data_IF_618178427032
#
_entry.id   IF_618178427032
#
_cell.length_a   1.000
_cell.length_b   1.000
_cell.length_c   1.000
_cell.angle_alpha   90.00
_cell.angle_beta   90.00
_cell.angle_gamma   90.00
#
_symmetry.space_group_name_H-M   'P 1'
#
loop_
_entity.id
_entity.type
_entity.pdbx_description
1 polymer ?
#
# COMPACT_ATOMS: atom_id res chain seq x y z
N UNK A 1 -11.41 -7.50 -14.18
CA UNK A 1 -10.03 -7.55 -14.36
C UNK A 1 -9.67 -7.70 -15.58
N UNK A 2 -9.93 -6.42 -16.65
CA UNK A 2 -9.52 -6.04 -17.63
C UNK A 2 -8.07 -5.74 -17.57
N UNK A 3 -7.22 -5.25 -16.14
CA UNK A 3 -6.23 -5.07 -16.32
C UNK A 3 -4.96 -6.46 -16.21
N UNK A 4 -6.22 -7.31 -15.37
CA UNK A 4 -5.28 -8.81 -15.05
C UNK A 4 -5.00 -9.68 -16.44
N UNK A 5 -5.76 -9.11 -17.51
CA UNK A 5 -5.99 -9.95 -18.47
C UNK A 5 -4.85 -9.22 -19.58
N UNK A 6 -4.64 -7.99 -19.41
CA UNK A 6 -3.61 -6.92 -20.51
C UNK A 6 -2.20 -7.43 -19.80
N UNK A 7 -2.52 -7.51 -18.30
CA UNK A 7 -1.32 -7.99 -17.82
C UNK A 7 -0.60 -9.21 -18.18
N UNK A 8 -1.12 -10.45 -17.94
CA UNK A 8 -1.18 -11.80 -18.32
C UNK A 8 -0.63 -11.74 -19.52
N UNK A 9 -1.28 -11.06 -20.75
CA UNK A 9 -1.05 -11.13 -22.29
C UNK A 9 0.14 -10.56 -22.58
N UNK A 10 0.58 -9.14 -21.89
CA UNK A 10 1.17 -8.54 -22.30
C UNK A 10 3.29 -8.55 -21.29
N UNK A 11 2.64 -8.99 -19.87
CA UNK A 11 3.73 -8.60 -19.32
C UNK A 11 4.24 -9.81 -18.85
N UNK A 12 3.75 -10.99 -18.66
CA UNK A 12 4.16 -12.28 -17.43
C UNK A 12 5.33 -12.44 -17.83
N UNK A 13 5.71 -12.60 -19.40
CA UNK A 13 7.10 -13.33 -19.64
C UNK A 13 8.39 -12.25 -19.64
N UNK A 14 7.93 -10.71 -19.38
CA UNK A 14 9.14 -9.85 -18.85
C UNK A 14 9.32 -9.58 -17.79
N UNK A 15 8.46 -10.34 -16.46
CA UNK A 15 8.28 -9.58 -15.14
C UNK A 15 9.89 -10.33 -14.76
N UNK A 16 10.61 -9.63 -13.56
CA UNK A 16 11.72 -10.06 -13.57
C UNK A 16 11.61 -10.68 -12.46
N UNK A 17 10.58 -11.69 -12.51
CA UNK A 17 10.75 -12.94 -10.66
C UNK A 17 9.30 -13.92 -11.72
N UNK A 18 9.38 -14.87 -10.96
CA UNK A 18 7.78 -16.00 -11.53
C UNK A 18 6.59 -15.20 -11.05
N UNK A 19 5.72 -15.66 -12.58
CA UNK A 19 4.30 -15.22 -12.64
C UNK A 19 4.05 -16.81 -12.67
N UNK A 20 2.75 -17.10 -12.24
CA UNK A 20 1.91 -18.65 -13.09
C UNK A 20 1.35 -18.33 -14.41
N UNK A 21 1.95 -19.28 -15.15
CA UNK A 21 1.99 -19.38 -16.40
C UNK A 21 0.72 -19.55 -16.64
N UNK A 22 0.53 -18.32 -18.12
CA UNK A 22 -1.02 -18.23 -18.30
C UNK A 22 -1.16 -18.41 -19.37
N UNK A 23 -2.16 -19.85 -19.85
CA UNK A 23 -2.24 -20.24 -20.57
C UNK A 23 -3.65 -19.71 -21.60
N UNK A 24 -4.04 -19.35 -21.12
CA UNK A 24 -5.30 -18.43 -22.04
C UNK A 24 -6.27 -16.92 -20.94
N UNK A 25 -6.52 -16.26 -21.27
CA UNK A 25 -7.05 -15.19 -20.34
C UNK A 25 -7.64 -14.00 -21.84
N UNK A 26 -9.24 -13.82 -21.38
CA UNK A 26 -10.25 -13.37 -22.33
C UNK A 26 -10.98 -12.20 -21.30
N UNK A 27 -11.30 -11.22 -21.82
CA UNK A 27 -12.46 -9.90 -21.48
C UNK A 27 -13.04 -9.65 -22.13
N UNK A 28 -14.16 -10.04 -21.99
CA UNK A 28 -15.57 -9.07 -22.66
C UNK A 28 -16.04 -8.06 -22.41
N UNK A 29 -15.83 -6.63 -22.93
CA UNK A 29 -16.01 -5.36 -22.80
C UNK A 29 -17.54 -5.15 -22.54
N UNK A 30 -18.21 -5.87 -23.31
CA UNK A 30 -19.98 -5.72 -23.07
C UNK A 30 -20.54 -6.30 -22.10
N UNK A 31 -19.58 -7.44 -21.10
CA UNK A 31 -20.55 -7.93 -20.22
C UNK A 31 -19.56 -7.96 -18.90
N UNK A 32 -18.45 -7.57 -18.69
CA UNK A 32 -17.43 -7.30 -18.33
C UNK A 32 -17.31 -8.84 -17.47
N UNK A 33 -17.11 -9.77 -18.30
CA UNK A 33 -16.65 -11.19 -17.98
C UNK A 33 -15.40 -11.67 -18.36
N UNK A 34 -14.73 -12.13 -17.64
CA UNK A 34 -13.23 -12.41 -18.09
C UNK A 34 -13.08 -14.27 -17.67
N UNK A 35 -12.22 -14.89 -18.43
CA UNK A 35 -11.52 -16.07 -18.06
C UNK A 35 -10.46 -15.70 -17.80
N UNK A 36 -9.80 -16.62 -16.53
CA UNK A 36 -8.15 -16.83 -16.75
C UNK A 36 -7.93 -18.42 -16.60
N UNK A 37 -7.29 -19.05 -17.59
CA UNK A 37 -6.65 -20.39 -17.31
C UNK A 37 -5.01 -20.38 -16.98
N UNK A 38 -4.70 -20.60 -15.77
CA UNK A 38 -3.09 -20.47 -15.36
C UNK A 38 -2.64 -21.37 -14.97
N UNK A 39 -1.42 -21.51 -14.74
CA UNK A 39 -1.07 -22.45 -13.99
C UNK A 39 -0.78 -22.76 -12.54
N UNK A 40 -1.49 -24.22 -12.35
CA UNK A 40 -1.76 -24.80 -10.94
C UNK A 40 -0.66 -24.50 -10.26
N UNK A 41 -0.30 -23.90 -9.17
CA UNK A 41 0.84 -23.39 -7.98
C UNK A 41 0.57 -25.12 -7.00
N UNK A 42 1.72 -25.56 -7.02
CA UNK A 42 1.87 -26.49 -5.70
C UNK A 42 2.32 -26.13 -4.50
N UNK A 43 1.63 -25.94 -3.39
CA UNK A 43 1.40 -25.18 -2.34
C UNK A 43 2.07 -26.68 -1.73
N UNK A 44 3.19 -26.47 -0.85
CA UNK A 44 3.55 -27.19 -0.01
C UNK A 44 2.68 -27.08 1.66
N UNK A 45 2.62 -28.41 2.55
CA UNK A 45 1.64 -28.21 4.09
C UNK A 45 2.43 -27.52 4.31
N UNK A 46 4.08 -26.87 4.04
CA UNK A 46 4.80 -26.52 5.51
C UNK A 46 5.36 -24.61 4.81
N UNK A 47 5.06 -24.12 5.98
CA UNK A 47 5.84 -22.70 6.07
C UNK A 47 6.91 -22.35 5.54
N UNK A 48 7.91 -23.12 5.71
CA UNK A 48 9.77 -23.08 5.27
C UNK A 48 9.93 -24.17 4.90
N UNK A 49 9.50 -24.77 4.17
CA UNK A 49 9.76 -26.04 3.48
C UNK A 49 11.61 -26.45 3.35
N UNK A 50 12.50 -27.36 3.24
CA UNK A 50 13.38 -27.40 3.65
C UNK A 50 14.01 -27.93 2.08
N UNK A 51 13.36 -27.34 1.09
CA UNK A 51 13.90 -27.74 -0.33
C UNK A 51 13.74 -26.47 -1.40
N UNK A 52 14.66 -26.70 -2.28
CA UNK A 52 14.83 -25.31 -3.21
C UNK A 52 13.53 -25.33 -4.46
N UNK A 53 12.74 -24.47 -4.42
CA UNK A 53 12.26 -24.16 -5.26
C UNK A 53 10.38 -24.94 -4.74
N UNK A 54 10.57 -25.62 -3.98
CA UNK A 54 9.45 -26.06 -3.34
C UNK A 54 8.52 -24.77 -2.82
N UNK A 55 6.93 -24.52 -3.39
CA UNK A 55 6.61 -23.45 -2.85
C UNK A 55 6.13 -23.56 -1.22
N UNK A 56 6.26 -22.29 -0.84
CA UNK A 56 5.99 -22.32 0.48
C UNK A 56 4.43 -22.71 0.46
N UNK A 57 3.68 -23.09 1.85
CA UNK A 57 2.50 -23.13 1.98
C UNK A 57 1.35 -21.33 1.51
N UNK A 58 0.35 -22.01 1.48
CA UNK A 58 -0.32 -20.77 0.63
C UNK A 58 -0.66 -19.33 2.01
N UNK A 59 -0.38 -18.50 2.23
CA UNK A 59 -0.91 -17.34 2.90
C UNK A 59 -2.10 -17.01 2.66
N UNK A 60 -2.85 -16.66 4.27
CA UNK A 60 -4.19 -16.17 4.22
C UNK A 60 -3.92 -14.52 4.88
N UNK A 61 -4.96 -14.12 4.48
CA UNK A 61 -4.75 -12.59 4.34
C UNK A 61 -5.43 -11.83 5.89
N UNK A 62 -4.47 -11.41 6.56
CA UNK A 62 -4.25 -10.84 7.49
C UNK A 62 -3.98 -12.39 8.53
N UNK A 63 -3.37 -13.28 8.27
CA UNK A 63 -2.84 -14.06 9.63
C UNK A 63 -1.48 -14.04 9.21
N UNK A 64 -0.81 -13.52 9.32
CA UNK A 64 0.77 -13.20 9.31
C UNK A 64 1.49 -13.78 10.55
N UNK A 65 0.42 -13.81 11.54
CA UNK A 65 0.90 -14.09 12.81
C UNK A 65 1.20 -15.38 12.49
N UNK A 66 0.65 -16.49 11.86
CA UNK A 66 0.38 -17.69 11.77
C UNK A 66 2.00 -17.95 11.25
N UNK A 67 2.60 -17.08 10.57
CA UNK A 67 3.29 -16.97 9.51
C UNK A 67 4.94 -17.19 10.66
N UNK A 68 6.38 -17.70 10.18
CA UNK A 68 7.55 -17.35 10.60
C UNK A 68 8.17 -16.42 10.68
N UNK A 69 8.58 -16.10 11.86
CA UNK A 69 8.67 -14.54 12.37
C UNK A 69 7.72 -13.48 11.51
N UNK A 70 6.43 -13.65 11.67
CA UNK A 70 5.14 -12.91 11.20
C UNK A 70 5.66 -12.64 9.59
N UNK A 71 6.31 -13.00 8.93
CA UNK A 71 6.18 -13.28 7.53
C UNK A 71 7.53 -12.37 7.07
N UNK A 72 8.47 -11.84 8.06
CA UNK A 72 9.54 -10.84 7.23
C UNK A 72 10.47 -10.89 6.38
N UNK A 73 10.42 -12.19 5.96
CA UNK A 73 11.15 -13.28 5.25
C UNK A 73 10.39 -12.58 3.67
N UNK A 74 9.33 -13.07 3.72
CA UNK A 74 8.54 -13.06 2.75
C UNK A 74 8.43 -11.64 2.59
N UNK A 75 8.03 -10.78 3.41
CA UNK A 75 8.20 -9.31 2.76
C UNK A 75 9.35 -8.72 2.10
N UNK A 76 10.30 -9.04 2.83
CA UNK A 76 11.21 -8.68 2.13
C UNK A 76 11.51 -9.36 0.17
N UNK A 77 11.04 -10.59 0.35
CA UNK A 77 11.21 -11.09 -0.72
C UNK A 77 10.06 -10.40 -2.11
N UNK A 78 9.09 -10.13 -1.23
CA UNK A 78 8.00 -9.47 -2.08
C UNK A 78 8.21 -7.98 -2.90
N UNK A 79 9.14 -7.44 -1.64
CA UNK A 79 9.27 -5.60 -1.88
C UNK A 79 10.85 -5.69 -3.14
N UNK A 80 11.90 -6.32 -2.68
CA UNK A 80 12.77 -6.95 -3.43
C UNK A 80 12.21 -7.21 -5.00
N UNK A 81 11.34 -7.54 -5.25
CA UNK A 81 10.17 -8.65 -6.22
C UNK A 81 9.80 -6.99 -7.12
N UNK A 82 8.79 -6.27 -6.54
CA UNK A 82 8.20 -5.13 -6.98
C UNK A 82 9.74 -4.33 -7.18
N UNK A 83 10.67 -3.84 -6.92
CA UNK A 83 11.97 -3.09 -6.92
C UNK A 83 12.20 -3.43 -8.64
N UNK A 84 12.48 -4.33 -8.11
CA UNK A 84 13.12 -5.13 -9.54
C UNK A 84 12.03 -4.47 -10.79
N UNK A 85 10.71 -5.07 -10.54
CA UNK A 85 9.98 -4.63 -11.73
C UNK A 85 9.44 -3.09 -11.98
N UNK A 86 10.25 -2.65 -11.20
CA UNK A 86 9.83 -0.77 -11.03
C UNK A 86 10.96 -0.03 -12.36
N UNK A 87 12.59 -0.89 -11.92
CA UNK A 87 13.48 -0.64 -12.14
C UNK A 87 13.73 -1.30 -14.05
N UNK A 88 13.03 -2.34 -14.22
CA UNK A 88 12.62 -3.01 -15.42
C UNK A 88 11.75 -2.23 -16.48
N UNK A 89 10.42 -1.39 -15.32
CA UNK A 89 9.46 -0.30 -16.13
C UNK A 89 10.47 0.79 -16.97
N UNK A 90 11.47 1.42 -15.74
CA UNK A 90 11.95 2.64 -16.57
C UNK A 90 13.04 2.53 -17.31
N UNK A 91 13.54 0.98 -17.46
CA UNK A 91 14.89 1.14 -18.02
C UNK A 91 14.32 0.44 -19.45
N UNK A 92 12.68 0.17 -19.95
CA UNK A 92 12.42 0.26 -21.08
C UNK A 92 12.32 -1.22 -21.71
N UNK A 93 12.97 -2.37 -20.28
CA UNK A 93 13.21 -3.85 -20.34
C UNK A 93 11.38 -4.61 -20.22
N UNK A 94 10.69 -3.76 -20.05
CA UNK A 94 9.28 -4.19 -20.19
C UNK A 94 8.52 -3.41 -21.16
N UNK A 95 9.01 -2.88 -22.20
CA UNK A 95 8.86 -2.05 -23.38
C UNK A 95 8.52 -0.84 -23.03
N UNK A 96 8.05 0.43 -23.83
CA UNK A 96 8.30 1.69 -23.71
C UNK A 96 7.09 2.02 -22.77
N UNK A 97 7.69 2.72 -21.52
CA UNK A 97 6.77 3.10 -20.45
C UNK A 97 5.71 4.06 -20.85
N UNK A 98 5.63 5.29 -21.75
CA UNK A 98 4.86 6.15 -22.12
C UNK A 98 3.46 4.71 -22.82
N UNK A 99 3.82 3.63 -23.41
CA UNK A 99 2.98 2.96 -24.18
C UNK A 99 2.51 1.89 -22.89
N UNK A 100 3.03 1.81 -22.21
CA UNK A 100 2.55 0.82 -20.75
C UNK A 100 1.31 1.74 -20.12
N UNK A 101 1.77 3.56 -19.81
CA UNK A 101 1.14 4.19 -19.14
C UNK A 101 -0.28 4.62 -19.97
N UNK A 102 -0.25 4.14 -21.22
CA UNK A 102 -1.55 4.26 -22.12
C UNK A 102 -2.36 2.92 -21.93
N UNK A 103 -1.78 1.90 -21.80
CA UNK A 103 -2.65 0.30 -21.93
C UNK A 103 -3.00 0.78 -20.43
N UNK A 104 -2.52 0.98 -19.11
CA UNK A 104 -2.92 0.85 -17.99
C UNK A 104 -3.43 1.44 -17.34
N UNK A 105 -3.25 2.62 -17.99
CA UNK A 105 -3.85 4.09 -17.01
C UNK A 105 -4.76 4.88 -17.72
N UNK A 106 -5.16 4.43 -19.51
CA UNK A 106 -5.33 5.50 -20.36
C UNK A 106 -4.70 6.62 -20.14
N UNK A 107 -3.47 6.39 -19.88
CA UNK A 107 -2.65 8.25 -19.59
C UNK A 107 -2.35 8.34 -20.95
N UNK A 108 -2.80 9.49 -21.35
CA UNK A 108 -2.40 10.18 -23.29
C UNK A 108 -1.23 10.63 -23.08
N UNK A 109 -0.02 10.97 -23.78
CA UNK A 109 1.28 10.67 -23.68
C UNK A 109 1.54 12.15 -22.83
N UNK A 110 0.60 12.99 -22.31
CA UNK A 110 0.99 13.99 -21.23
C UNK A 110 2.06 13.68 -20.04
N UNK A 111 2.36 12.45 -20.14
CA UNK A 111 3.43 11.80 -19.51
C UNK A 111 5.00 12.71 -19.50
N UNK A 112 5.43 12.81 -20.50
CA UNK A 112 6.27 14.31 -21.44
C UNK A 112 5.57 15.56 -21.18
N UNK A 113 4.32 16.31 -20.72
CA UNK A 113 4.12 17.16 -20.58
C UNK A 113 4.21 17.86 -19.21
N UNK A 114 4.90 17.06 -18.68
CA UNK A 114 4.88 17.09 -16.95
C UNK A 114 3.26 16.29 -16.31
N UNK A 115 3.85 14.85 -15.87
CA UNK A 115 3.32 15.04 -14.39
C UNK A 115 3.97 16.44 -13.86
N UNK A 116 3.49 17.55 -13.93
CA UNK A 116 4.21 18.36 -12.66
C UNK A 116 3.78 18.54 -11.64
N UNK A 117 4.49 17.45 -10.44
CA UNK A 117 4.51 17.36 -9.57
C UNK A 117 4.56 18.80 -8.98
N UNK A 118 3.23 19.40 -8.29
CA UNK A 118 3.41 20.33 -7.67
C UNK A 118 4.61 20.95 -6.64
N UNK A 119 5.16 20.10 -6.34
CA UNK A 119 6.53 20.07 -5.37
C UNK A 119 7.99 20.66 -6.79
N UNK A 120 8.60 21.64 -5.60
CA UNK A 120 9.50 21.83 -6.60
C UNK A 120 10.78 21.30 -6.70
N UNK A 121 11.47 21.30 -8.14
CA UNK A 121 12.58 20.53 -8.15
C UNK A 121 13.74 21.22 -7.96
N UNK A 122 13.77 22.32 -7.85
CA UNK A 122 15.21 22.79 -7.79
C UNK A 122 15.06 24.36 -6.82
N UNK A 123 15.98 25.14 -7.05
CA UNK A 123 15.79 26.34 -6.05
C UNK A 123 14.71 27.25 -6.08
N UNK A 124 14.87 27.74 -7.65
CA UNK A 124 14.33 28.46 -8.35
C UNK A 124 12.52 28.04 -8.00
N UNK A 125 12.59 26.98 -8.34
CA UNK A 125 11.00 26.64 -8.54
C UNK A 125 10.44 26.93 -6.85
N UNK A 126 11.21 26.63 -5.79
CA UNK A 126 11.17 25.98 -4.82
C UNK A 126 10.91 27.88 -3.98
N UNK A 127 11.65 28.82 -4.57
CA UNK A 127 11.39 30.13 -4.41
C UNK A 127 10.55 30.70 -4.80
N UNK A 128 9.97 30.72 -5.88
CA UNK A 128 8.54 30.30 -6.67
C UNK A 128 7.72 30.16 -6.10
N UNK A 129 7.33 28.96 -5.56
CA UNK A 129 6.43 28.16 -4.71
C UNK A 129 6.28 29.21 -3.32
N UNK A 130 7.42 29.41 -2.76
CA UNK A 130 7.58 29.98 -1.56
C UNK A 130 7.13 31.34 -1.62
N UNK A 131 7.30 32.07 -2.78
CA UNK A 131 6.88 33.39 -2.91
C UNK A 131 5.02 33.73 -3.18
N UNK A 132 4.97 32.18 -4.03
CA UNK A 132 3.36 32.08 -4.71
C UNK A 132 2.71 31.68 -2.69
N UNK A 133 2.88 31.07 -1.98
CA UNK A 133 2.17 30.92 -1.10
C UNK A 133 1.77 31.44 -0.16
N UNK A 134 2.53 32.71 -0.10
CA UNK A 134 2.17 34.18 0.48
C UNK A 134 0.89 34.99 0.03
N UNK A 135 0.59 34.56 -1.24
CA UNK A 135 -0.76 35.12 -1.73
C UNK A 135 -1.77 34.61 -1.56
N UNK A 136 -3.12 35.46 -1.51
CA UNK A 136 -4.34 34.76 -1.06
C UNK A 136 -4.92 33.82 -1.84
N UNK A 137 -4.81 33.94 -3.34
CA UNK A 137 -5.03 33.47 -4.11
C UNK A 137 -4.46 31.46 -4.63
N UNK A 138 -2.99 31.84 -4.09
CA UNK A 138 -2.31 30.24 -3.55
C UNK A 138 -3.08 29.41 -2.37
N UNK A 139 -3.29 30.57 -1.08
CA UNK A 139 -3.62 30.28 -0.02
C UNK A 139 -5.19 29.09 -0.47
N UNK A 140 -6.01 29.87 -0.89
CA UNK A 140 -7.51 29.49 -1.50
C UNK A 140 -7.75 28.45 -1.97
N UNK A 141 -6.46 28.58 -2.97
CA UNK A 141 -6.56 26.95 -3.97
C UNK A 141 -5.89 25.54 -3.42
N UNK A 142 -4.99 25.78 -2.64
CA UNK A 142 -4.51 25.14 -1.44
C UNK A 142 -5.99 24.51 -0.53
N UNK A 143 -6.47 25.20 0.21
CA UNK A 143 -7.77 25.30 1.03
C UNK A 143 -8.73 24.40 0.23
N UNK A 144 -8.94 24.54 -0.80
CA UNK A 144 -10.03 24.32 -2.10
C UNK A 144 -9.91 22.89 -2.37
N UNK A 145 -8.75 22.08 -2.44
CA UNK A 145 -8.07 21.15 -2.92
C UNK A 145 -7.76 20.40 -1.74
N UNK A 146 -7.40 20.71 -0.46
CA UNK A 146 -7.75 19.96 0.66
C UNK A 146 -9.00 20.05 1.43
N UNK A 147 -10.09 20.38 0.91
CA UNK A 147 -11.34 20.43 1.93
C UNK A 147 -12.08 19.11 1.34
N UNK A 148 -11.75 18.53 0.30
CA UNK A 148 -12.77 17.28 -0.21
C UNK A 148 -11.89 16.48 0.36
N UNK A 149 -10.84 16.73 0.34
CA UNK A 149 -9.45 14.79 1.04
C UNK A 149 -9.85 14.91 2.52
N UNK A 150 -10.06 15.89 3.42
CA UNK A 150 -10.36 16.09 5.08
C UNK A 150 -12.08 16.00 4.95
N UNK A 151 -12.81 16.29 4.12
CA UNK A 151 -14.38 15.67 4.55
C UNK A 151 -14.32 14.15 4.47
N UNK A 152 -13.53 13.68 3.85
CA UNK A 152 -13.85 12.14 2.99
C UNK A 152 -13.04 11.62 4.66
N UNK A 153 -11.92 12.74 4.80
CA UNK A 153 -11.53 11.63 5.84
C UNK A 153 -12.14 11.61 7.34
N UNK A 154 -12.93 12.62 7.23
CA UNK A 154 -13.66 12.67 8.75
C UNK A 154 -14.58 11.80 8.53
N UNK A 155 -15.47 11.33 7.33
CA UNK A 155 -16.63 10.32 7.00
C UNK A 155 -15.79 9.05 7.67
N UNK A 156 -14.84 8.68 6.67
CA UNK A 156 -13.70 7.28 7.04
C UNK A 156 -13.57 7.19 7.92
N UNK A 157 -12.76 7.84 9.26
CA UNK A 157 -12.69 7.93 10.60
C UNK A 157 -13.49 7.74 11.31
N UNK A 158 -14.24 8.74 11.18
CA UNK A 158 -15.43 8.90 12.06
C UNK A 158 -16.51 7.41 12.33
N UNK A 159 -15.94 6.63 10.75
CA UNK A 159 -17.64 5.15 10.63
C UNK A 159 -16.32 4.78 11.07
N UNK A 160 -15.41 4.56 10.79
CA UNK A 160 -14.16 2.96 11.67
C UNK A 160 -13.90 3.32 13.49
N UNK A 161 -13.91 4.77 13.72
CA UNK A 161 -14.17 4.93 15.06
C UNK A 161 -14.86 4.98 15.86
N UNK A 162 -16.24 4.23 15.13
CA UNK A 162 -17.62 4.07 16.04
C UNK A 162 -17.49 3.14 15.38
N UNK A 163 -17.15 1.84 14.86
CA UNK A 163 -17.30 0.50 14.98
C UNK A 163 -16.24 -0.12 15.85
N UNK A 164 -15.05 0.39 16.51
CA UNK A 164 -14.03 0.26 17.36
C UNK A 164 -14.57 0.85 18.30
N UNK A 165 -15.27 1.60 19.30
CA UNK A 165 -15.33 1.69 19.92
C UNK A 165 -17.06 1.39 20.58
N UNK A 166 -17.69 1.51 19.83
CA UNK A 166 -19.29 1.63 19.87
C UNK A 166 -20.06 0.02 19.29
N UNK A 167 -19.70 -0.33 18.29
CA UNK A 167 -20.00 -1.94 17.76
C UNK A 167 -19.57 -3.02 18.07
N UNK A 168 -18.26 -2.93 17.64
CA UNK A 168 -17.48 -4.25 18.33
C UNK A 168 -16.39 -4.04 18.96
N UNK A 169 -16.27 -3.48 20.20
CA UNK A 169 -15.28 -2.88 20.80
C UNK A 169 -14.36 -4.14 21.63
N UNK A 170 -15.04 -5.06 21.78
CA UNK A 170 -13.83 -6.41 22.53
C UNK A 170 -12.89 -7.35 20.95
N UNK A 171 -13.64 -6.40 19.97
CA UNK A 171 -12.50 -7.38 19.02
C UNK A 171 -10.80 -6.43 18.97
N UNK A 172 -10.42 -5.68 19.27
CA UNK A 172 -9.92 -4.59 19.46
C UNK A 172 -8.89 -4.33 20.79
N UNK A 173 -7.89 -4.18 21.02
CA UNK A 173 -7.38 -3.68 22.01
C UNK A 173 -7.51 -2.64 22.88
N UNK A 174 -7.04 -2.91 24.58
CA UNK A 174 -7.70 -1.49 25.14
C UNK A 174 -7.19 -0.69 24.77
N UNK A 175 -5.74 -0.33 24.26
CA UNK A 175 -5.14 0.87 24.17
C UNK A 175 -5.53 1.80 22.53
N UNK A 176 -6.10 0.45 21.80
CA UNK A 176 -6.43 1.43 20.80
C UNK A 176 -8.30 1.94 20.80
N UNK A 177 -8.85 1.54 21.67
CA UNK A 177 -10.00 1.43 22.16
C UNK A 177 -10.03 2.64 23.34
N UNK A 178 -9.41 3.17 23.43
CA UNK A 178 -9.18 4.32 24.39
C UNK A 178 -9.04 5.85 23.99
N UNK A 179 -10.47 6.25 24.78
CA UNK A 179 -11.23 7.86 24.49
C UNK A 179 -10.08 8.91 24.11
N UNK A 180 -8.87 9.09 24.61
CA UNK A 180 -7.93 10.18 24.22
C UNK A 180 -7.22 9.76 23.51
N UNK A 181 -6.76 8.14 22.69
CA UNK A 181 -5.99 7.81 21.70
C UNK A 181 -7.23 8.06 20.43
N UNK A 182 -7.73 8.02 20.77
CA UNK A 182 -9.20 7.44 19.88
C UNK A 182 -9.65 9.44 19.32
N UNK A 183 -9.69 10.60 20.28
CA UNK A 183 -9.97 12.03 19.87
C UNK A 183 -8.29 12.28 19.48
N UNK A 184 -7.19 12.15 19.57
CA UNK A 184 -6.06 12.28 19.38
C UNK A 184 -5.85 12.15 17.93
N UNK A 185 -5.87 10.77 17.46
CA UNK A 185 -5.72 10.25 16.44
C UNK A 185 -6.62 10.80 15.17
N UNK A 186 -7.95 11.03 15.57
CA UNK A 186 -9.18 11.52 14.80
C UNK A 186 -8.29 13.40 14.54
N UNK A 187 -7.98 14.20 15.35
CA UNK A 187 -7.09 15.17 15.32
C UNK A 187 -5.88 15.05 14.10
N UNK A 188 -5.19 14.17 14.73
CA UNK A 188 -3.70 14.09 13.34
C UNK A 188 -4.19 13.57 12.24
N UNK A 189 -5.12 13.11 12.27
CA UNK A 189 -5.85 12.33 10.81
C UNK A 189 -5.79 13.99 9.80
N UNK A 190 -7.13 14.02 10.40
CA UNK A 190 -7.86 16.10 9.98
C UNK A 190 -6.38 16.57 9.69
N UNK A 191 -5.54 16.98 10.61
CA UNK A 191 -4.42 17.81 10.15
C UNK A 191 -3.70 17.09 9.08
N UNK A 192 -3.00 15.35 8.93
CA UNK A 192 -2.37 15.52 7.69
C UNK A 192 -3.37 15.37 6.36
N UNK A 193 -4.62 15.14 6.41
CA UNK A 193 -5.76 15.28 5.35
C UNK A 193 -5.31 16.72 4.27
N UNK A 194 -5.57 18.45 5.49
CA UNK A 194 -5.49 19.14 5.01
C UNK A 194 -4.14 19.15 4.45
N UNK A 195 -3.02 18.90 4.53
CA UNK A 195 -1.70 18.42 3.55
C UNK A 195 -1.82 17.49 2.58
N UNK A 196 -2.71 16.89 2.28
CA UNK A 196 -3.13 15.92 1.48
C UNK A 196 -2.73 15.80 -0.21
N UNK A 197 -2.62 17.07 -0.48
CA UNK A 197 -2.44 17.34 -2.04
C UNK A 197 -0.61 17.67 -1.93
N UNK A 198 -0.47 18.40 -1.07
CA UNK A 198 1.29 18.42 -0.91
C UNK A 198 2.19 17.51 -0.67
N UNK A 199 1.56 16.11 -0.12
CA UNK A 199 2.28 14.64 0.61
C UNK A 199 2.29 13.98 -1.08
N UNK A 200 1.19 14.58 -2.01
CA UNK A 200 0.48 13.53 -3.19
C UNK A 200 1.63 13.84 -4.24
N UNK A 201 1.87 15.39 -4.00
CA UNK A 201 3.39 16.17 -4.70
C UNK A 201 4.40 16.01 -4.67
N UNK A 202 4.80 15.54 -3.32
CA UNK A 202 6.31 15.49 -2.97
C UNK A 202 6.51 14.20 -3.30
N UNK A 203 5.43 12.84 -3.33
CA UNK A 203 5.86 11.48 -3.25
C UNK A 203 5.69 11.71 -4.62
N UNK A 204 5.40 12.14 -5.99
CA UNK A 204 5.48 12.34 -6.92
C UNK A 204 6.36 13.12 -7.71
N UNK A 205 7.52 13.64 -6.85
CA UNK A 205 8.09 14.82 -7.28
C UNK A 205 9.31 14.40 -8.40
N UNK A 206 9.57 12.84 -8.17
CA UNK A 206 10.16 11.93 -9.59
C UNK A 206 9.18 11.60 -10.22
N UNK A 207 9.28 11.43 -11.99
CA UNK A 207 8.30 10.85 -12.35
C UNK A 207 8.72 9.17 -12.19
N UNK A 208 9.76 8.82 -11.59
CA UNK A 208 10.24 7.44 -11.43
C UNK A 208 9.14 6.64 -10.16
N UNK A 209 8.74 7.48 -9.44
CA UNK A 209 7.43 7.38 -8.40
C UNK A 209 6.29 7.06 -9.17
N UNK A 210 6.51 7.02 -10.14
CA UNK A 210 4.81 7.26 -11.30
C UNK A 210 4.94 5.75 -12.11
N UNK A 211 5.00 4.44 -11.30
CA UNK A 211 5.69 2.93 -12.33
C UNK A 211 4.25 2.02 -12.91
N UNK A 212 4.30 1.15 -13.85
CA UNK A 212 3.56 -0.10 -13.25
C UNK A 212 3.49 -0.88 -12.25
N UNK A 213 2.78 -1.13 -11.63
CA UNK A 213 2.95 -1.52 -9.65
C UNK A 213 1.36 -2.37 -9.80
N UNK A 214 2.31 -3.47 -8.83
CA UNK A 214 1.16 -4.03 -8.28
C UNK A 214 0.16 -3.37 -7.07
N UNK A 215 -1.04 -3.13 -7.07
CA UNK A 215 -1.91 -2.37 -6.20
C UNK A 215 -2.09 -2.65 -4.61
N UNK A 216 -2.03 -4.20 -4.42
CA UNK A 216 -1.84 -4.51 -3.05
C UNK A 216 -0.81 -5.87 -2.78
N UNK A 217 -0.23 -5.34 -1.64
CA UNK A 217 0.95 -5.79 -1.84
C UNK A 217 0.99 -6.89 -0.27
N UNK A 218 -0.05 -7.46 0.34
CA UNK A 218 -0.43 -7.96 1.34
C UNK A 218 0.14 -9.83 0.46
N UNK A 219 0.80 -10.39 1.63
CA UNK A 219 1.04 -11.82 1.60
C UNK A 219 0.79 -12.66 0.80
N UNK A 220 -0.86 -12.68 0.89
CA UNK A 220 -1.82 -13.50 0.22
C UNK A 220 -1.52 -13.32 -1.20
N UNK A 221 -1.07 -12.49 -1.96
CA UNK A 221 -1.22 -12.02 -3.31
C UNK A 221 0.35 -12.51 -4.32
N UNK A 222 1.42 -13.06 -3.49
CA UNK A 222 2.28 -13.69 -3.72
C UNK A 222 2.52 -15.27 -3.36
N UNK A 223 3.36 -15.92 -3.64
CA UNK A 223 3.80 -17.24 -3.38
C UNK A 223 5.68 -17.28 -3.50
N UNK A 224 5.73 -18.25 -2.51
CA UNK A 224 7.29 -17.84 -1.81
C UNK A 224 7.94 -19.13 -2.05
N UNK A 225 9.04 -19.33 -2.29
CA UNK A 225 10.07 -20.41 -2.49
C UNK A 225 11.47 -20.05 -2.33
N UNK A 226 12.60 -20.78 -1.75
CA UNK A 226 13.66 -20.67 -1.43
C UNK A 226 14.79 -20.79 -3.00
N UNK A 227 15.34 -20.00 -3.42
CA UNK A 227 15.97 -20.25 -5.16
C UNK A 227 17.42 -21.14 -4.36
N UNK A 228 17.55 -21.51 -3.62
CA UNK A 228 19.01 -22.00 -3.13
C UNK A 228 18.96 -23.47 -2.17
N UNK A 229 19.72 -24.25 -2.48
CA UNK A 229 19.34 -25.70 -1.79
C UNK A 229 19.54 -25.78 -0.08
N UNK A 230 20.34 -24.18 0.00
CA UNK A 230 20.58 -24.11 2.19
C UNK A 230 19.33 -23.56 2.27
N UNK A 231 18.30 -23.12 1.55
CA UNK A 231 16.99 -22.57 1.54
C UNK A 231 17.46 -21.06 2.53
N UNK A 232 18.44 -20.07 1.91
CA UNK A 232 18.67 -19.34 2.87
C UNK A 232 18.17 -17.71 1.87
N UNK A 233 18.13 -17.99 0.57
CA UNK A 233 17.38 -16.83 -0.47
C UNK A 233 15.75 -16.84 -0.79
N UNK A 234 14.63 -16.81 -0.11
CA UNK A 234 13.73 -16.35 -0.47
C UNK A 234 13.42 -15.63 -1.53
N UNK A 235 12.61 -16.02 -2.30
CA UNK A 235 12.03 -15.01 -3.44
C UNK A 235 10.42 -15.11 -3.53
N UNK A 236 10.05 -14.32 -4.09
CA UNK A 236 8.51 -14.38 -4.81
C UNK A 236 8.19 -14.02 -5.87
N UNK A 237 6.81 -15.37 -5.81
CA UNK A 237 6.28 -15.23 -7.16
C UNK A 237 5.52 -14.18 -7.44
N UNK A 238 4.57 -13.42 -7.94
CA UNK A 238 3.32 -12.25 -8.02
C UNK A 238 2.39 -12.84 -8.80
N UNK A 239 1.08 -13.10 -8.33
CA UNK A 239 -0.30 -12.58 -9.01
C UNK A 239 -1.29 -11.64 -8.35
N UNK A 240 -2.51 -12.01 -9.06
CA UNK A 240 -3.69 -11.87 -8.86
C UNK A 240 -3.38 -9.60 -9.15
N UNK A 241 -2.89 -9.25 -10.54
CA UNK A 241 -3.04 -8.46 -11.45
C UNK A 241 -4.11 -8.12 -11.73
N UNK A 242 -5.40 -7.85 -10.93
CA UNK A 242 -6.66 -7.45 -11.33
C UNK A 242 -7.01 -6.10 -11.37
N UNK A 243 -5.93 -5.24 -10.57
CA UNK A 243 -5.94 -3.98 -10.09
C UNK A 243 -4.55 -3.10 -11.03
N UNK A 244 -3.82 -3.91 -12.05
CA UNK A 244 -2.37 -3.59 -12.53
C UNK A 244 -2.11 -2.13 -13.14
N UNK A 245 -1.80 -1.44 -12.42
CA UNK A 245 -2.01 0.06 -12.81
C UNK A 245 -0.74 0.83 -12.74
N UNK A 246 -0.59 1.90 -13.70
CA UNK A 246 0.50 2.84 -13.65
C UNK A 246 0.27 3.76 -12.43
N UNK A 247 0.79 3.93 -11.27
CA UNK A 247 0.35 4.27 -10.35
C UNK A 247 1.46 4.98 -9.49
N UNK A 248 1.42 6.20 -8.43
CA UNK A 248 2.32 6.57 -7.22
C UNK A 248 2.32 5.81 -6.36
N UNK A 249 3.33 4.67 -6.42
CA UNK A 249 3.12 3.05 -5.75
C UNK A 249 3.60 3.30 -4.84
N UNK A 250 4.32 4.26 -4.00
CA UNK A 250 4.66 4.33 -2.77
C UNK A 250 3.79 3.98 -1.95
N UNK A 251 2.27 4.86 -2.05
CA UNK A 251 0.96 4.92 -1.37
C UNK A 251 0.50 3.82 -2.12
N UNK A 252 0.45 2.65 -3.04
CA UNK A 252 0.19 0.87 -2.50
C UNK A 252 1.21 0.12 -1.81
N UNK A 253 2.53 0.26 -1.51
CA UNK A 253 3.07 -0.25 -0.74
C UNK A 253 2.57 0.11 0.93
N UNK A 254 2.96 1.34 1.05
CA UNK A 254 2.77 2.11 2.30
C UNK A 254 1.07 1.34 2.88
N UNK A 255 0.23 1.96 1.81
CA UNK A 255 -1.42 1.59 2.86
C UNK A 255 -1.33 -0.26 2.94
N UNK A 256 -1.02 -0.99 2.20
CA UNK A 256 -0.86 -2.40 2.09
C UNK A 256 -0.20 -2.76 2.71
N UNK A 257 0.82 -2.70 3.26
CA UNK A 257 1.44 -3.09 4.39
C UNK A 257 1.27 -2.86 5.67
N UNK A 258 1.03 -1.25 5.83
CA UNK A 258 0.52 -1.16 6.79
C UNK A 258 -1.14 -1.92 8.18
N UNK A 259 -2.04 -2.37 6.62
CA UNK A 259 -3.23 -2.55 7.12
C UNK A 259 -2.92 -4.43 6.84
N UNK A 260 -1.95 -4.67 6.18
CA UNK A 260 -1.49 -6.42 6.10
C UNK A 260 -0.82 -6.95 6.84
N UNK A 261 0.24 -6.17 7.31
CA UNK A 261 1.42 -6.82 8.01
C UNK A 261 1.07 -7.02 9.46
N UNK A 262 1.43 -7.68 10.20
CA UNK A 262 1.43 -7.56 11.84
C UNK A 262 2.37 -6.51 12.11
N UNK A 263 1.39 -5.53 12.76
CA UNK A 263 2.13 -4.72 13.64
C UNK A 263 3.24 -4.59 14.53
N UNK A 264 3.59 -5.75 15.25
CA UNK A 264 5.28 -5.68 15.94
C UNK A 264 5.81 -6.69 15.12
N UNK A 265 5.46 -7.11 13.75
CA UNK A 265 6.90 -7.32 12.44
C UNK A 265 7.34 -5.59 12.06
N UNK A 266 5.90 -4.50 11.28
CA UNK A 266 6.60 -3.53 11.30
C UNK A 266 7.09 -2.76 12.02
N UNK A 267 7.11 -2.58 13.61
CA UNK A 267 7.66 -1.81 14.30
C UNK A 267 9.24 -2.37 14.89
N UNK A 268 9.76 -3.08 13.94
CA UNK A 268 10.82 -4.11 13.82
C UNK A 268 11.29 -4.15 12.66
N UNK A 269 10.80 -4.56 11.45
CA UNK A 269 11.31 -4.22 10.28
C UNK A 269 10.75 -3.63 9.14
N UNK A 270 10.28 -2.30 9.19
CA UNK A 270 9.46 -1.60 8.38
C UNK A 270 10.62 -0.97 7.23
N UNK A 271 11.63 -0.14 8.17
CA UNK A 271 12.98 0.53 7.62
C UNK A 271 13.56 -0.88 6.36
N UNK A 272 13.17 -2.37 7.11
CA UNK A 272 14.01 -3.39 6.29
C UNK A 272 13.41 -3.60 5.19
N UNK A 273 12.16 -3.68 4.68
CA UNK A 273 11.09 -4.30 4.30
C UNK A 273 11.50 -2.94 2.99
N UNK A 274 11.68 -1.48 3.53
CA UNK A 274 11.37 -0.60 2.70
C UNK A 274 13.04 -0.47 1.89
N UNK A 275 13.75 -0.47 2.91
CA UNK A 275 15.34 -1.13 2.23
C UNK A 275 15.59 -1.75 1.03
N UNK A 276 15.03 -2.98 1.24
CA UNK A 276 14.86 -4.69 0.56
C UNK A 276 14.58 -3.56 -1.05
N UNK A 277 13.50 -3.38 -1.17
CA UNK A 277 12.83 -2.59 -2.40
C UNK A 277 13.99 -1.70 -2.41
N UNK A 278 14.20 -0.65 -2.24
CA UNK A 278 15.42 0.42 -2.84
C UNK A 278 16.52 -0.19 -2.97
N UNK A 279 17.19 -1.38 -2.78
CA UNK A 279 18.61 -1.64 -3.03
C UNK A 279 18.37 -2.77 -4.46
N UNK A 280 17.01 -3.16 -4.14
CA UNK A 280 16.97 -4.45 -5.26
C UNK A 280 16.60 -3.45 -6.46
N UNK A 281 15.60 -2.15 -6.87
CA UNK A 281 15.56 -1.12 -7.14
C UNK A 281 17.08 -0.83 -8.03
N UNK A 282 17.84 -0.39 -7.28
CA UNK A 282 19.01 0.43 -7.81
C UNK A 282 19.99 -0.95 -8.68
N UNK A 283 19.85 -2.33 -7.93
CA UNK A 283 20.82 -3.01 -8.39
C UNK A 283 20.48 -3.39 -10.00
N UNK A 284 18.71 -3.50 -10.06
CA UNK A 284 18.45 -3.75 -11.57
C UNK A 284 18.62 -2.33 -12.46
N UNK A 285 19.34 -1.67 -11.71
CA UNK A 285 20.01 -0.05 -13.08
C UNK A 285 18.91 0.97 -12.81
N UNK A 286 18.04 1.27 -11.75
CA UNK A 286 16.97 1.96 -11.11
C UNK A 286 17.58 3.23 -10.62
N UNK A 287 17.11 4.35 -10.85
CA UNK A 287 17.56 5.35 -10.82
C UNK A 287 17.99 5.81 -9.34
N UNK A 288 19.64 6.16 -8.69
CA UNK A 288 20.01 6.72 -8.17
C UNK A 288 19.56 7.77 -6.85
N UNK A 289 18.52 8.65 -7.83
CA UNK A 289 17.58 10.07 -7.16
C UNK A 289 16.99 9.61 -6.26
N UNK A 290 16.26 8.06 -6.18
CA UNK A 290 15.41 7.24 -5.12
C UNK A 290 16.23 6.87 -4.42
N UNK A 291 16.37 7.68 -3.46
CA UNK A 291 17.50 7.52 -2.29
C UNK A 291 16.51 6.52 -1.33
N UNK A 292 17.14 5.76 -0.02
CA UNK A 292 16.04 5.07 0.97
C UNK A 292 15.76 6.15 1.36
N UNK A 293 16.23 7.54 2.23
CA UNK A 293 15.71 8.40 2.81
C UNK A 293 14.12 8.98 2.48
N UNK A 294 14.54 9.65 0.73
CA UNK A 294 12.97 9.78 -0.07
C UNK A 294 12.20 8.92 0.09
N UNK A 295 12.54 7.64 -0.62
CA UNK A 295 11.36 6.68 -0.42
C UNK A 295 11.00 6.08 1.14
N UNK A 296 11.48 6.13 2.00
CA UNK A 296 11.32 5.96 3.30
C UNK A 296 10.36 6.92 3.91
N UNK A 297 10.43 8.24 3.61
CA UNK A 297 9.70 9.25 3.93
C UNK A 297 8.44 9.47 3.14
N UNK A 298 8.79 8.99 1.78
CA UNK A 298 7.13 9.24 1.53
C UNK A 298 6.32 8.03 1.83
N UNK A 299 6.46 7.13 2.18
CA UNK A 299 5.98 5.73 2.96
C UNK A 299 5.61 6.01 4.01
N UNK A 300 6.18 6.81 4.91
CA UNK A 300 5.83 7.13 6.15
C UNK A 300 4.73 8.13 6.07
N UNK A 301 4.62 9.11 4.99
CA UNK A 301 3.75 10.38 4.50
C UNK A 301 2.41 9.24 3.76
N UNK A 302 2.84 8.50 3.24
CA UNK A 302 1.43 7.32 2.68
C UNK A 302 1.40 6.94 3.78
N UNK A 303 1.54 6.43 5.00
CA UNK A 303 1.08 5.28 5.99
C UNK A 303 0.18 6.75 6.42
N UNK A 304 0.42 7.96 6.59
CA UNK A 304 -0.27 8.81 7.08
C UNK A 304 -1.63 9.27 6.48
N UNK A 305 -1.82 9.36 5.38
CA UNK A 305 -2.89 9.14 4.02
C UNK A 305 -3.74 8.17 4.35
N UNK A 306 -2.90 6.57 4.46
CA UNK A 306 -3.73 5.41 4.12
C UNK A 306 -4.89 5.28 5.20
N UNK A 307 -4.41 5.83 6.51
CA UNK A 307 -5.07 5.57 7.44
C UNK A 307 -6.22 5.64 7.61
N UNK A 308 -6.89 6.90 7.10
CA UNK A 308 -8.58 6.85 7.45
C UNK A 308 -9.34 6.27 6.24
N UNK A 309 -8.28 6.00 5.22
CA UNK A 309 -8.88 4.79 4.10
C UNK A 309 -9.08 3.14 5.06
N UNK A 310 -8.11 2.83 5.64
CA UNK A 310 -8.23 1.48 5.86
C UNK A 310 -9.45 1.61 7.15
N UNK A 311 -9.83 2.29 7.78
CA UNK A 311 -10.81 2.16 9.11
C UNK A 311 -12.05 3.29 7.79
N UNK A 312 -11.89 3.43 6.81
CA UNK A 312 -13.24 3.58 5.73
C UNK A 312 -13.63 2.42 5.54
N UNK A 313 -12.98 1.37 4.94
CA UNK A 313 -13.30 0.16 4.56
C UNK A 313 -14.33 -0.68 5.60
N UNK A 314 -14.45 -0.27 6.53
CA UNK A 314 -15.72 -1.07 7.44
C UNK A 314 -16.93 -1.10 7.11
N UNK A 315 -16.71 -0.21 6.44
CA UNK A 315 -18.69 0.26 5.63
C UNK A 315 -18.95 -1.00 5.01
N UNK A 316 -18.28 -2.06 4.26
CA UNK A 316 -17.97 -2.99 3.14
C UNK A 316 -18.76 -3.96 4.07
N UNK A 317 -17.75 -4.51 5.02
CA UNK A 317 -18.73 -5.50 6.01
C UNK A 317 -19.87 -4.98 6.75
N UNK A 318 -20.05 -3.57 7.19
CA UNK A 318 -21.66 -3.27 7.77
C UNK A 318 -22.28 -3.34 6.32
N UNK A 319 -22.41 -3.57 5.15
CA UNK A 319 -23.35 -4.10 4.19
C UNK A 319 -23.76 -5.32 4.45
N UNK A 320 -22.86 -6.22 4.75
CA UNK A 320 -23.25 -7.31 4.64
C UNK A 320 -23.99 -8.00 6.27
N UNK A 321 -23.36 -7.39 7.02
CA UNK A 321 -23.35 -7.61 9.02
C UNK A 321 -23.42 -6.16 9.13
N UNK A 322 -25.22 -6.07 9.16
CA UNK A 322 -25.11 -4.42 9.82
C UNK A 322 -24.86 -4.28 11.03
N UNK A 323 -24.77 -3.00 11.18
CA UNK A 323 -24.26 -2.25 13.02
C UNK A 323 -25.02 -2.87 14.07
N UNK A 324 -26.14 -3.20 13.79
CA UNK A 324 -27.52 -3.97 14.63
C UNK A 324 -27.25 -5.85 15.26
N UNK A 325 -26.35 -6.06 14.08
CA UNK A 325 -26.49 -7.73 13.93
C UNK A 325 -25.73 -8.26 15.38
N UNK A 326 -26.81 -9.42 15.96
CA UNK A 326 -26.31 -9.89 16.78
C UNK A 326 -24.60 -10.32 17.51
N UNK A 327 -24.12 -11.12 16.22
CA UNK A 327 -22.47 -10.97 15.72
C UNK A 327 -21.81 -10.12 16.63
N UNK A 328 -22.01 -8.66 16.71
CA UNK A 328 -21.30 -7.78 17.20
C UNK A 328 -21.27 -7.90 18.67
N UNK A 329 -22.11 -8.47 19.53
CA UNK A 329 -22.34 -8.94 21.14
C UNK A 329 -21.86 -9.83 21.58
N UNK A 330 -22.06 -11.13 20.53
CA UNK A 330 -21.86 -11.96 21.10
C UNK A 330 -20.63 -12.90 20.77
N UNK A 331 -19.55 -12.07 19.98
CA UNK A 331 -18.13 -12.70 19.42
C UNK A 331 -17.52 -11.60 20.60
N UNK A 332 -16.34 -12.83 21.47
CA UNK A 332 -15.76 -12.07 22.19
C UNK A 332 -13.74 -11.60 21.82
N UNK A 333 -13.60 -11.79 21.05
CA UNK A 333 -12.20 -11.73 20.38
C UNK A 333 -12.49 -12.05 18.39
N UNK A 334 -11.26 -11.24 17.56
CA UNK A 334 -11.26 -11.28 16.27
C UNK A 334 -11.18 -12.76 15.89
N UNK A 335 -10.15 -13.13 16.60
CA UNK A 335 -9.83 -15.19 16.59
C UNK A 335 -10.84 -15.55 16.53
N UNK A 336 -12.37 -15.71 16.98
CA UNK A 336 -13.15 -16.79 17.05
C UNK A 336 -13.72 -17.30 15.87
N UNK A 337 -13.87 -18.08 15.60
CA UNK A 337 -14.43 -19.00 14.06
C UNK A 337 -15.13 -17.86 12.82
N UNK A 338 -16.33 -17.56 13.86
CA UNK A 338 -17.13 -16.05 13.11
C UNK A 338 -16.83 -15.05 12.34
N UNK A 339 -15.59 -14.41 12.78
CA UNK A 339 -14.48 -13.85 12.20
C UNK A 339 -13.62 -14.02 11.58
N UNK A 340 -12.63 -15.32 12.20
CA UNK A 340 -11.36 -15.46 11.67
C UNK A 340 -11.89 -16.65 10.56
N UNK A 341 -12.62 -17.42 9.90
CA UNK A 341 -12.40 -18.38 9.15
C UNK A 341 -13.69 -17.59 7.91
N UNK A 342 -13.83 -16.29 8.38
CA UNK A 342 -14.57 -15.71 7.40
C UNK A 342 -14.09 -14.35 6.85
N UNK A 343 -13.32 -14.72 5.36
CA UNK A 343 -11.91 -13.98 4.68
C UNK A 343 -12.65 -12.62 4.60
N UNK A 344 -13.94 -12.15 4.69
CA UNK A 344 -14.17 -10.76 3.96
C UNK A 344 -14.14 -9.96 5.55
N UNK A 345 -15.02 -10.27 7.12
CA UNK A 345 -14.86 -10.14 8.32
C UNK A 345 -13.49 -10.39 8.88
N UNK A 346 -12.52 -11.20 8.64
CA UNK A 346 -11.12 -11.26 8.95
C UNK A 346 -10.04 -10.49 8.03
N UNK A 347 -10.44 -9.96 7.05
CA UNK A 347 -9.94 -8.82 6.26
C UNK A 347 -9.67 -7.95 6.79
N UNK A 348 -11.29 -6.79 7.08
CA UNK A 348 -11.58 -5.83 7.35
C UNK A 348 -11.18 -5.76 8.97
N UNK A 349 -11.54 -6.32 9.73
CA UNK A 349 -11.53 -6.01 11.09
C UNK A 349 -9.86 -6.10 11.34
N UNK A 350 -9.21 -7.06 10.24
CA UNK A 350 -7.66 -7.13 10.95
C UNK A 350 -6.69 -6.17 10.20
N UNK A 351 -7.35 -5.36 9.02
CA UNK A 351 -6.72 -3.83 8.77
C UNK A 351 -7.38 -2.99 9.77
N UNK A 352 -8.55 -2.42 10.07
CA UNK A 352 -8.20 -1.81 11.25
C UNK A 352 -7.53 -2.06 12.05
N UNK A 353 -7.44 -3.07 13.30
CA UNK A 353 -6.83 -3.45 14.03
C UNK A 353 -5.42 -3.08 13.74
N UNK A 354 -4.49 -3.46 12.50
CA UNK A 354 -2.98 -3.16 11.98
C UNK A 354 -3.21 -1.56 12.16
N UNK A 355 -4.16 -1.07 11.30
CA UNK A 355 -4.17 0.31 11.22
C UNK A 355 -4.11 1.39 12.75
N UNK A 356 -4.53 0.97 13.63
CA UNK A 356 -4.75 1.49 14.82
C UNK A 356 -3.63 1.44 15.26
N UNK A 357 -2.57 0.14 15.68
CA UNK A 357 -1.67 -0.20 16.18
C UNK A 357 -0.69 0.39 15.76
N UNK A 358 -0.69 0.75 14.22
CA UNK A 358 0.21 1.09 13.88
C UNK A 358 0.30 2.76 13.85
N UNK A 359 -0.68 3.88 14.15
CA UNK A 359 -0.46 4.78 14.58
C UNK A 359 -0.41 5.12 16.35
N UNK A 360 -0.66 3.73 17.05
CA UNK A 360 -0.32 4.14 18.48
C UNK A 360 0.79 3.71 18.41
N UNK A 361 1.57 3.20 17.74
CA UNK A 361 3.16 2.78 18.20
C UNK A 361 4.08 4.29 17.80
N UNK A 362 4.83 3.63 19.27
CA UNK A 362 5.67 5.03 19.22
C UNK A 362 7.19 5.14 18.33
N UNK A 363 7.64 3.51 17.92
CA UNK A 363 8.32 3.36 17.53
C UNK A 363 8.11 3.35 16.00
N UNK A 364 7.04 3.69 15.26
CA UNK A 364 6.50 4.42 14.01
C UNK A 364 6.45 5.82 13.92
N UNK A 365 5.74 6.13 14.78
CA UNK A 365 5.92 7.54 15.13
C UNK A 365 5.45 8.64 13.81
N UNK A 366 4.04 7.50 13.37
CA UNK A 366 3.64 8.19 11.67
C UNK A 366 3.40 9.94 12.11
N UNK A 367 2.61 10.39 13.27
CA UNK A 367 2.36 11.33 13.24
C UNK A 367 3.71 12.28 13.22
N UNK A 368 4.72 12.31 13.74
CA UNK A 368 6.02 13.20 14.11
C UNK A 368 6.52 12.71 13.19
N UNK A 369 7.05 11.79 12.13
CA UNK A 369 7.66 11.73 10.82
C UNK A 369 6.74 12.51 10.13
N UNK A 370 4.96 12.82 10.28
CA UNK A 370 4.35 14.28 9.53
C UNK A 370 4.72 15.06 9.81
N UNK A 371 4.77 15.48 11.14
CA UNK A 371 5.10 16.79 11.59
C UNK A 371 6.86 17.73 11.10
N UNK A 372 7.47 16.38 11.05
CA UNK A 372 9.23 16.69 10.66
C UNK A 372 9.04 17.39 9.28
N UNK A 373 8.63 16.44 8.71
CA UNK A 373 8.40 16.78 7.00
C UNK A 373 7.24 18.31 6.95
N UNK A 374 6.37 18.51 7.18
CA UNK A 374 6.06 19.87 7.34
C UNK A 374 6.88 21.01 7.99
N UNK A 375 7.64 20.60 8.95
CA UNK A 375 8.87 21.87 9.48
C UNK A 375 10.15 21.93 8.46
N UNK A 376 10.71 20.83 7.87
CA UNK A 376 11.98 20.57 7.14
C UNK A 376 11.39 20.94 5.73
N UNK A 377 9.70 21.52 5.38
CA UNK A 377 9.16 21.81 4.13
C UNK A 377 8.32 23.23 5.06
N UNK A 378 8.85 23.70 5.45
CA UNK A 378 7.47 24.95 5.72
C UNK A 378 7.98 26.46 4.88
N UNK A 379 8.87 26.27 4.06
CA UNK A 379 8.48 27.45 2.84
C UNK A 379 7.82 26.71 1.45
N UNK A 380 7.23 25.50 1.34
CA UNK A 380 6.77 26.00 0.39
C UNK A 380 5.38 24.40 1.16
N UNK A 381 5.30 24.29 2.20
CA UNK A 381 4.45 23.54 2.71
C UNK A 381 3.27 24.96 3.37
N UNK A 382 1.74 25.19 2.96
CA UNK A 382 1.34 26.06 3.80
C UNK A 382 0.39 25.89 4.75
N UNK A 383 0.52 26.44 6.12
CA UNK A 383 0.07 25.84 7.45
C UNK A 383 -1.50 26.14 7.47
#
# INVERSE_FOLDING_TARGET
DEPETMFNRLMSNSCPFRIPKTYFTDHCPASTNFIHLCEWIEYSQEHEPKKAFQVCKANLKCRDYDLPKMGVERYLAFFRSLGRLVAKYWSGDLGPHIRLGQVFENVWPSLDAGFSSGWPRNAEERAFIAQASKTPEYQQKVIKQGEMSLNLSIVQTTTGMDFVCNIAPQLFSKEVTDHKFVLRMMKELAEVYQYGSEIDSYMTQYQECFSLFHPNVQLDNAFYFYNDDNCTQMEAGVFDWGGAQCMAYVSSMAGNLQSGAEPAMLDEHEPEVVRAWVDAYHEEGGSERLTFEYIYECFKLAQCKAASGSLGFIVNLLKDVPRNHELWTTVKSRFEPDIEDNYIRRALVGQIDHTLQAWYSKKRDNFGKFKKWCKDNSDVVFK
#
